data_IF_296125994054
#
_entry.id   IF_296125994054
#
_cell.length_a   1.000
_cell.length_b   1.000
_cell.length_c   1.000
_cell.angle_alpha   90.00
_cell.angle_beta   90.00
_cell.angle_gamma   90.00
#
_symmetry.space_group_name_H-M   'P 1'
#
loop_
_entity.id
_entity.type
_entity.pdbx_description
1 polymer ?
#
# COMPACT_ATOMS: atom_id res chain seq x y z
N UNK A 1 -0.49 -14.43 19.06
CA UNK A 1 -1.51 -13.12 18.84
C UNK A 1 -0.64 -12.07 20.17
N UNK A 2 0.21 -11.44 19.33
CA UNK A 2 0.46 -9.89 20.19
C UNK A 2 -0.80 -9.11 20.76
N UNK A 3 -1.04 -8.65 21.78
CA UNK A 3 -1.86 -7.64 21.98
C UNK A 3 -1.61 -6.60 21.30
N UNK A 4 -2.30 -5.98 20.40
CA UNK A 4 -2.40 -5.30 19.75
C UNK A 4 -3.60 -4.12 20.26
N UNK A 5 -2.87 -2.71 20.35
CA UNK A 5 -3.66 -1.90 20.96
C UNK A 5 -4.72 -1.72 19.70
N UNK A 6 -5.77 -1.39 19.99
CA UNK A 6 -6.89 -0.79 19.25
C UNK A 6 -8.13 -0.23 19.68
N UNK A 7 -7.81 1.16 18.62
CA UNK A 7 -8.54 2.05 18.71
C UNK A 7 -9.93 1.92 17.76
N UNK A 8 -11.53 2.56 18.35
CA UNK A 8 -12.45 2.12 17.68
C UNK A 8 -12.82 3.86 17.23
N UNK A 9 -12.73 4.44 15.81
CA UNK A 9 -13.73 5.60 15.96
C UNK A 9 -15.21 5.25 15.57
N UNK A 10 -15.79 5.87 16.25
CA UNK A 10 -17.27 5.84 15.94
C UNK A 10 -17.77 5.60 14.66
N UNK A 11 -18.78 5.31 14.68
CA UNK A 11 -18.88 4.69 12.84
C UNK A 11 -20.19 6.03 12.72
N UNK A 12 -19.48 6.54 11.25
CA UNK A 12 -19.80 8.40 10.82
C UNK A 12 -19.10 9.04 11.19
N UNK A 13 -18.06 8.76 12.35
CA UNK A 13 -17.42 10.04 12.11
C UNK A 13 -15.86 9.58 10.84
N UNK A 14 -16.09 11.14 10.67
CA UNK A 14 -14.76 11.02 9.56
C UNK A 14 -13.31 12.07 10.48
N UNK A 15 -12.45 11.64 10.67
CA UNK A 15 -11.25 12.03 11.07
C UNK A 15 -10.84 13.11 10.29
N UNK A 16 -10.60 14.40 10.76
CA UNK A 16 -10.17 15.57 10.04
C UNK A 16 -9.09 15.30 9.81
N UNK A 17 -8.29 15.63 8.77
CA UNK A 17 -6.98 15.20 8.02
C UNK A 17 -5.99 15.68 9.61
N UNK A 18 -5.86 16.28 10.04
CA UNK A 18 -4.86 16.45 11.23
C UNK A 18 -5.26 15.96 12.13
N UNK A 19 -6.19 15.33 12.33
CA UNK A 19 -6.29 14.25 13.32
C UNK A 19 -6.10 12.89 12.82
N UNK A 20 -6.16 12.63 11.59
CA UNK A 20 -5.68 11.78 10.99
C UNK A 20 -3.90 11.76 11.17
N UNK A 21 -3.31 12.71 10.72
CA UNK A 21 -1.69 12.58 10.80
C UNK A 21 -1.23 12.39 12.02
N UNK A 22 -2.03 13.13 13.19
CA UNK A 22 -1.26 12.79 14.54
C UNK A 22 -1.68 11.66 14.57
N UNK A 23 -2.66 10.97 14.41
CA UNK A 23 -2.82 8.78 14.63
C UNK A 23 -1.71 8.71 13.93
N UNK A 24 -1.42 8.71 12.74
CA UNK A 24 -0.12 8.26 11.86
C UNK A 24 0.74 8.45 12.85
N UNK A 25 1.44 9.31 13.12
CA UNK A 25 2.84 9.97 13.48
C UNK A 25 2.63 9.21 15.36
N UNK A 26 1.33 8.94 15.81
CA UNK A 26 1.36 8.43 17.28
C UNK A 26 1.49 6.59 16.64
N UNK A 27 2.00 6.22 15.54
CA UNK A 27 2.02 4.46 14.94
C UNK A 27 0.89 3.68 15.01
N UNK A 28 -0.31 4.63 15.01
CA UNK A 28 -1.84 4.79 14.57
C UNK A 28 -1.66 3.96 12.91
N UNK A 29 -2.35 3.27 13.15
CA UNK A 29 -2.57 2.62 11.37
C UNK A 29 -3.76 2.13 11.32
N UNK A 30 -4.46 2.73 10.17
CA UNK A 30 -5.81 2.22 9.69
C UNK A 30 -5.84 0.80 9.21
N UNK A 31 -6.78 0.03 9.92
CA UNK A 31 -6.91 -1.32 9.63
C UNK A 31 -8.49 -0.58 8.41
N UNK A 32 -9.47 0.21 8.78
CA UNK A 32 -10.48 0.45 8.21
C UNK A 32 -10.62 1.84 8.33
N UNK A 33 -11.97 2.69 8.27
CA UNK A 33 -12.51 3.63 8.39
C UNK A 33 -12.21 3.71 10.07
N UNK A 34 -12.85 3.68 10.71
CA UNK A 34 -13.21 3.18 11.86
C UNK A 34 -12.39 2.24 12.87
N UNK A 35 -11.84 1.47 12.49
CA UNK A 35 -10.80 0.74 12.81
C UNK A 35 -9.48 1.21 12.91
N UNK A 36 -8.75 1.18 13.87
CA UNK A 36 -7.02 1.55 13.76
C UNK A 36 -6.35 0.80 15.10
N UNK A 37 -5.35 0.27 14.84
CA UNK A 37 -4.58 -0.33 15.36
C UNK A 37 -3.06 0.17 15.52
N UNK A 38 -2.81 0.08 17.04
CA UNK A 38 -1.30 0.36 17.39
C UNK A 38 -0.17 -0.50 16.41
N UNK A 39 1.04 -0.34 15.54
CA UNK A 39 1.67 -0.54 15.59
C UNK A 39 2.93 -0.16 15.05
N UNK A 40 3.90 -0.40 14.50
CA UNK A 40 5.48 -0.17 14.52
C UNK A 40 5.52 0.03 13.13
N UNK A 41 4.45 1.35 12.39
CA UNK A 41 4.19 1.48 11.28
C UNK A 41 5.73 1.70 10.36
N UNK A 42 6.00 0.98 9.03
CA UNK A 42 7.11 1.97 8.63
C UNK A 42 6.98 3.13 8.21
N UNK A 43 7.53 4.33 8.29
CA UNK A 43 7.57 5.24 7.64
C UNK A 43 8.89 6.00 7.04
N UNK A 44 8.59 6.09 5.69
CA UNK A 44 9.77 6.37 4.37
C UNK A 44 9.67 7.94 5.04
N UNK A 45 10.83 8.99 5.01
CA UNK A 45 10.95 10.27 4.40
C UNK A 45 11.62 10.05 3.39
N UNK A 46 10.56 10.87 2.65
CA UNK A 46 10.98 11.50 1.21
C UNK A 46 12.31 11.84 1.04
N UNK A 47 12.63 13.17 1.81
CA UNK A 47 13.59 13.54 1.50
C UNK A 47 14.96 13.10 1.26
N UNK A 48 14.73 11.63 2.48
CA UNK A 48 15.85 11.13 2.87
C UNK A 48 15.73 9.70 1.85
N UNK A 49 14.67 9.19 1.12
CA UNK A 49 14.74 8.36 0.38
C UNK A 49 15.56 8.32 -0.97
N UNK A 50 16.36 7.18 -0.72
CA UNK A 50 17.09 6.91 -2.20
C UNK A 50 17.14 5.53 -2.63
N UNK A 51 16.51 4.98 -3.90
CA UNK A 51 16.26 3.63 -4.21
C UNK A 51 17.83 3.15 -4.63
N UNK A 52 18.35 2.07 -4.50
CA UNK A 52 18.66 1.38 -4.88
C UNK A 52 19.20 1.20 -6.34
N UNK A 53 20.27 0.72 -7.14
CA UNK A 53 20.75 0.90 -8.59
C UNK A 53 20.16 -0.46 -8.81
N UNK A 54 19.58 -1.52 -8.23
CA UNK A 54 18.85 -2.47 -8.45
C UNK A 54 17.46 -2.49 -8.55
N UNK A 55 16.71 -1.36 -7.67
CA UNK A 55 15.58 -1.19 -7.92
C UNK A 55 15.49 -0.48 -8.97
N UNK A 56 16.36 0.27 -9.19
CA UNK A 56 16.20 1.69 -10.91
C UNK A 56 16.45 0.72 -12.05
N UNK A 57 17.11 -0.43 -11.98
CA UNK A 57 16.99 -1.26 -13.05
C UNK A 57 15.93 -1.84 -13.13
N UNK A 58 15.44 -2.43 -12.17
CA UNK A 58 14.24 -3.48 -11.91
C UNK A 58 12.97 -2.60 -12.78
N UNK A 59 12.77 -1.26 -11.84
CA UNK A 59 11.64 -0.63 -12.28
C UNK A 59 11.82 -0.09 -13.85
N UNK A 60 12.84 -0.28 -14.27
CA UNK A 60 13.17 0.54 -16.04
C UNK A 60 12.28 -1.08 -16.82
N UNK A 61 12.11 -1.89 -16.09
CA UNK A 61 11.46 -2.70 -16.86
C UNK A 61 9.54 -2.72 -16.92
N UNK A 62 9.08 -2.61 -15.78
CA UNK A 62 7.94 -2.33 -15.10
C UNK A 62 7.19 -0.65 -15.95
N UNK A 63 6.26 -0.86 -16.48
CA UNK A 63 5.42 0.28 -16.55
C UNK A 63 4.72 0.48 -15.10
N UNK A 64 4.47 1.88 -14.63
CA UNK A 64 3.55 1.89 -13.69
C UNK A 64 2.69 2.72 -14.21
N UNK A 65 1.44 2.55 -13.41
CA UNK A 65 -0.19 3.73 -13.70
C UNK A 65 -0.85 3.91 -12.75
N UNK A 66 -0.90 5.17 -12.48
CA UNK A 66 -1.45 5.93 -11.32
C UNK A 66 -3.12 5.77 -12.01
N UNK A 67 -3.82 5.34 -10.88
CA UNK A 67 -5.46 5.19 -11.86
C UNK A 67 -6.33 5.98 -10.43
N UNK A 68 -7.39 6.53 -11.15
CA UNK A 68 -8.77 6.62 -9.95
C UNK A 68 -10.02 5.76 -10.61
N UNK A 69 -9.85 5.02 -11.41
CA UNK A 69 -11.00 4.62 -12.53
C UNK A 69 -10.54 3.37 -12.45
N UNK A 70 -11.48 2.50 -11.93
CA UNK A 70 -12.02 1.41 -11.74
C UNK A 70 -13.11 0.34 -12.73
N UNK A 71 -12.91 0.16 -13.91
CA UNK A 71 -13.28 -0.58 -14.68
C UNK A 71 -13.39 -2.32 -14.37
N UNK A 72 -14.89 -2.97 -14.88
CA UNK A 72 -15.10 -4.04 -14.26
C UNK A 72 -13.90 -5.04 -14.51
N UNK A 73 -13.06 -4.97 -15.95
CA UNK A 73 -12.25 -5.65 -16.36
C UNK A 73 -10.83 -5.40 -15.03
N UNK A 74 -10.57 -4.38 -14.92
CA UNK A 74 -9.27 -4.09 -13.95
C UNK A 74 -9.94 -4.51 -12.76
N UNK A 75 -10.68 -4.42 -12.39
CA UNK A 75 -11.24 -4.77 -11.20
C UNK A 75 -10.90 -5.79 -10.71
N UNK A 76 -11.84 -7.48 -11.67
CA UNK A 76 -11.78 -8.74 -11.94
C UNK A 76 -10.01 -8.84 -12.03
N UNK A 77 -9.33 -8.42 -12.71
CA UNK A 77 -7.75 -9.02 -12.97
C UNK A 77 -7.28 -8.63 -11.53
N UNK A 78 -7.70 -7.30 -11.05
CA UNK A 78 -6.96 -6.78 -9.71
C UNK A 78 -7.27 -8.03 -8.51
N UNK A 79 -9.06 -8.67 -8.38
CA UNK A 79 -9.13 -9.29 -7.68
C UNK A 79 -8.39 -10.93 -7.69
N UNK A 80 -8.27 -11.35 -9.34
CA UNK A 80 -7.43 -12.96 -9.04
C UNK A 80 -6.21 -12.37 -8.74
N UNK A 81 -5.60 -11.30 -8.78
CA UNK A 81 -4.32 -11.12 -8.24
C UNK A 81 -4.28 -11.42 -6.69
N UNK A 82 -4.90 -10.38 -6.16
CA UNK A 82 -5.35 -10.39 -4.53
C UNK A 82 -5.03 -11.93 -3.98
N UNK A 83 -6.88 -12.56 -4.90
CA UNK A 83 -6.79 -14.14 -4.53
C UNK A 83 -5.55 -14.91 -4.55
N UNK A 84 -4.72 -15.15 -5.25
CA UNK A 84 -3.38 -15.79 -5.61
C UNK A 84 -2.34 -14.94 -4.21
N UNK A 85 -2.36 -13.70 -4.18
CA UNK A 85 -1.22 -13.20 -3.40
C UNK A 85 -2.01 -13.75 -1.39
N UNK A 86 -3.20 -13.52 -1.04
CA UNK A 86 -3.55 -13.99 0.49
C UNK A 86 -3.33 -15.29 0.60
N UNK A 87 -3.52 -16.39 -0.92
CA UNK A 87 -3.52 -17.73 -0.92
C UNK A 87 -1.62 -18.32 -0.40
N UNK A 88 -0.98 -17.71 -1.19
CA UNK A 88 0.79 -17.36 -0.89
C UNK A 88 0.83 -17.42 0.01
N UNK A 89 0.43 -16.07 0.92
CA UNK A 89 1.07 -15.79 2.12
C UNK A 89 0.42 -16.52 3.43
N UNK A 90 -0.95 -17.29 2.87
CA UNK A 90 -1.53 -18.15 4.24
C UNK A 90 -2.32 -17.26 5.06
N UNK A 91 -2.59 -16.00 4.62
CA UNK A 91 -3.70 -14.86 5.38
C UNK A 91 -4.79 -15.43 5.33
N UNK A 92 -5.75 -15.60 6.46
CA UNK A 92 -7.21 -15.87 6.51
C UNK A 92 -7.76 -13.87 6.46
N UNK A 93 -8.15 -13.85 5.28
CA UNK A 93 -8.25 -11.73 5.07
C UNK A 93 -9.82 -11.92 4.78
N UNK A 94 -10.28 -11.02 5.83
CA UNK A 94 -11.44 -10.98 5.73
C UNK A 94 -11.97 -9.59 5.10
N UNK A 95 -10.97 -9.06 4.20
CA UNK A 95 -11.00 -7.89 3.81
C UNK A 95 -11.48 -8.19 2.12
N UNK A 96 -12.26 -7.68 1.67
CA UNK A 96 -12.76 -7.89 0.20
C UNK A 96 -11.94 -7.07 -0.73
N UNK A 97 -11.66 -7.63 -2.38
CA UNK A 97 -10.97 -6.23 -3.00
C UNK A 97 -12.19 -4.68 -3.24
N UNK A 98 -13.00 -4.70 -2.59
CA UNK A 98 -14.17 -3.91 -2.59
C UNK A 98 -13.87 -3.08 -1.21
N UNK A 99 -13.61 -3.23 -0.22
CA UNK A 99 -12.99 -2.90 0.78
C UNK A 99 -12.23 -1.93 1.02
N UNK A 100 -11.24 -3.00 -0.01
CA UNK A 100 -10.07 -2.20 -0.30
C UNK A 100 -9.75 -0.78 -1.31
N UNK A 101 -11.17 -1.31 -2.02
CA UNK A 101 -11.25 -0.15 -3.10
C UNK A 101 -11.87 0.97 -2.42
N UNK A 102 -12.87 0.88 -1.83
CA UNK A 102 -13.99 1.76 -0.81
C UNK A 102 -13.04 2.51 -0.09
N UNK A 103 -11.88 2.60 0.40
CA UNK A 103 -11.26 2.77 2.06
C UNK A 103 -9.53 3.69 1.15
N UNK A 104 -9.84 3.61 -0.19
CA UNK A 104 -8.74 4.24 -1.20
C UNK A 104 -9.10 5.34 -1.95
N UNK A 105 -7.88 6.55 -2.26
CA UNK A 105 -7.97 7.31 -2.59
C UNK A 105 -7.99 7.41 -4.45
N UNK A 106 -7.43 6.08 -4.65
CA UNK A 106 -6.73 5.86 -5.68
C UNK A 106 -5.62 4.39 -5.91
N UNK A 107 -4.90 3.95 -6.99
CA UNK A 107 -4.86 2.83 -7.20
C UNK A 107 -3.42 3.15 -8.31
N UNK A 108 -2.69 2.22 -7.76
CA UNK A 108 -1.56 2.15 -9.10
C UNK A 108 -1.28 0.60 -9.29
N UNK A 109 -1.54 0.65 -10.95
CA UNK A 109 -0.67 -0.83 -11.25
C UNK A 109 0.22 -0.61 -12.03
N UNK A 110 0.79 -2.11 -11.69
CA UNK A 110 1.79 -2.48 -12.20
C UNK A 110 1.99 -3.33 -13.66
N UNK A 111 2.82 -3.14 -14.76
CA UNK A 111 2.62 -3.99 -16.03
C UNK A 111 3.63 -4.34 -16.26
N UNK A 112 4.46 -5.66 -16.27
CA UNK A 112 5.08 -6.05 -17.18
C UNK A 112 4.74 -7.13 -18.71
N UNK A 113 5.77 -7.12 -19.85
CA UNK A 113 5.33 -7.88 -21.08
C UNK A 113 3.46 -7.66 -21.21
N UNK A 114 3.34 -6.78 -21.15
CA UNK A 114 1.79 -6.27 -21.44
C UNK A 114 0.34 -6.70 -20.16
N UNK A 115 1.44 -7.18 -19.22
CA UNK A 115 -0.01 -8.08 -18.26
C UNK A 115 0.30 -7.20 -16.97
N UNK A 116 -0.87 -7.08 -16.31
CA UNK A 116 -0.90 -6.72 -14.72
C UNK A 116 -0.46 -7.96 -13.56
N UNK A 117 0.76 -6.89 -13.29
CA UNK A 117 1.58 -8.25 -12.36
C UNK A 117 1.31 -7.53 -10.98
N UNK A 118 0.68 -6.74 -10.73
CA UNK A 118 0.36 -6.07 -9.35
C UNK A 118 0.02 -4.67 -9.22
N UNK A 119 -0.74 -4.53 -8.12
CA UNK A 119 -1.45 -3.01 -7.67
C UNK A 119 -1.20 -2.46 -6.28
N UNK A 120 -1.02 -1.34 -6.22
CA UNK A 120 -1.22 -0.81 -4.81
C UNK A 120 -2.18 0.58 -4.99
N UNK A 121 -3.17 0.05 -3.82
CA UNK A 121 -4.17 0.71 -3.44
C UNK A 121 -3.52 2.21 -2.23
N UNK A 122 -4.13 3.09 -2.14
CA UNK A 122 -3.40 4.42 -1.74
C UNK A 122 -4.36 5.34 -1.15
N UNK A 123 -3.80 5.82 0.14
CA UNK A 123 -4.73 7.32 0.19
C UNK A 123 -3.66 8.14 0.75
N UNK A 124 -4.16 9.58 0.26
CA UNK A 124 -3.30 10.57 0.46
C UNK A 124 -3.81 11.62 1.79
N UNK A 125 -3.21 11.63 2.86
CA UNK A 125 -3.85 12.61 3.65
C UNK A 125 -3.38 14.08 3.87
N UNK A 126 -3.35 14.78 3.38
CA UNK A 126 -2.58 16.09 3.91
C UNK A 126 -0.67 15.95 2.99
N UNK A 127 0.25 15.63 3.73
CA UNK A 127 1.85 15.28 3.55
C UNK A 127 1.93 13.88 3.47
N UNK A 128 0.96 13.08 3.91
CA UNK A 128 1.23 11.54 4.21
C UNK A 128 0.76 11.07 3.18
N UNK A 129 1.41 9.94 2.53
CA UNK A 129 0.78 8.96 1.79
C UNK A 129 0.88 7.49 2.22
N UNK A 130 0.04 7.28 2.43
CA UNK A 130 -0.63 5.66 2.90
C UNK A 130 -0.58 4.40 2.19
N UNK A 131 0.01 3.27 1.94
CA UNK A 131 -0.10 2.22 1.05
C UNK A 131 -0.68 1.32 1.99
N UNK A 132 -2.56 1.21 1.31
CA UNK A 132 -3.33 0.88 2.19
C UNK A 132 -3.42 -0.70 1.95
N UNK A 133 -2.76 -1.30 0.29
CA UNK A 133 -2.75 -2.68 0.04
C UNK A 133 -1.92 -2.33 -1.14
N UNK A 134 -0.89 -3.81 -0.67
CA UNK A 134 0.19 -4.23 -2.36
C UNK A 134 -0.23 -5.47 -2.12
N UNK A 135 -0.75 -6.42 -3.36
CA UNK A 135 -0.34 -7.21 -4.40
C UNK A 135 0.41 -7.50 -5.33
N UNK A 136 0.95 -8.41 -5.50
CA UNK A 136 1.36 -9.17 -6.80
C UNK A 136 1.09 -10.58 -6.99
N UNK A 137 1.02 -11.00 -8.59
CA UNK A 137 1.36 -12.37 -8.70
C UNK A 137 2.91 -12.63 -8.85
N UNK A 138 2.59 -13.69 -8.13
CA UNK A 138 3.91 -14.73 -7.85
C UNK A 138 4.90 -15.27 -8.71
N UNK A 139 4.20 -15.43 -10.06
CA UNK A 139 4.58 -15.80 -11.22
C UNK A 139 5.85 -15.19 -11.81
N UNK A 140 6.31 -13.97 -10.91
CA UNK A 140 7.92 -13.13 -11.72
C UNK A 140 8.59 -12.62 -10.00
N UNK A 141 9.12 -13.62 -9.51
CA UNK A 141 9.56 -13.15 -8.16
C UNK A 141 11.14 -12.51 -8.41
N UNK A 142 11.79 -12.86 -9.54
CA UNK A 142 12.84 -11.80 -9.90
C UNK A 142 12.95 -9.74 -10.66
N UNK A 143 11.31 -10.04 -10.02
CA UNK A 143 10.92 -8.62 -10.32
C UNK A 143 11.35 -7.81 -9.47
N UNK A 144 11.49 -8.23 -8.06
CA UNK A 144 10.99 -7.34 -6.61
C UNK A 144 10.43 -6.93 -6.58
N UNK A 145 9.15 -6.78 -6.67
CA UNK A 145 7.84 -6.19 -6.92
C UNK A 145 7.63 -5.15 -6.00
N UNK A 146 8.03 -5.68 -4.58
CA UNK A 146 7.81 -4.85 -3.00
C UNK A 146 8.53 -3.67 -3.11
N UNK A 147 10.17 -4.10 -3.47
CA UNK A 147 10.98 -2.52 -3.67
C UNK A 147 10.33 -1.26 -5.02
N UNK A 148 10.05 -2.12 -5.89
CA UNK A 148 9.57 -1.26 -6.96
C UNK A 148 8.73 -0.79 -6.48
N UNK A 149 7.36 -1.22 -6.21
CA UNK A 149 5.93 -0.55 -5.72
C UNK A 149 6.66 0.51 -4.98
N UNK A 150 7.44 0.25 -3.48
CA UNK A 150 8.28 1.63 -2.71
C UNK A 150 8.47 2.59 -3.61
N UNK A 151 9.24 2.61 -4.29
CA UNK A 151 10.17 3.49 -5.36
C UNK A 151 9.17 4.24 -6.41
N UNK A 152 8.33 3.58 -7.03
CA UNK A 152 7.00 4.15 -7.86
C UNK A 152 5.77 5.39 -7.13
N UNK A 153 5.97 3.97 -5.90
CA UNK A 153 4.81 5.31 -4.55
C UNK A 153 5.69 6.32 -4.26
N UNK A 154 7.14 6.48 -3.99
CA UNK A 154 8.02 7.71 -3.77
C UNK A 154 8.21 8.69 -4.94
N UNK A 155 7.77 8.15 -6.01
CA UNK A 155 7.78 9.12 -7.38
C UNK A 155 6.28 9.47 -7.19
N UNK A 156 5.27 9.03 -6.67
CA UNK A 156 3.77 9.48 -6.98
C UNK A 156 3.66 10.49 -5.60
N UNK A 157 4.16 10.16 -4.68
CA UNK A 157 3.74 10.55 -3.78
C UNK A 157 4.47 12.24 -3.49
N UNK A 158 5.72 12.02 -4.10
CA UNK A 158 6.46 13.68 -3.96
C UNK A 158 5.93 14.38 -5.04
N UNK A 159 5.06 13.61 -6.05
CA UNK A 159 3.93 14.34 -7.50
C UNK A 159 3.03 15.11 -6.55
N UNK A 160 2.83 13.92 -5.19
CA UNK A 160 1.05 14.78 -4.51
C UNK A 160 2.15 15.65 -3.47
N UNK A 161 3.28 16.12 -3.19
CA UNK A 161 3.89 16.83 -1.95
C UNK A 161 3.90 16.44 -0.86
N UNK A 162 3.55 15.24 -1.09
CA UNK A 162 3.96 14.20 0.63
C UNK A 162 5.29 14.23 0.64
N UNK A 163 5.46 13.81 2.63
CA UNK A 163 6.55 14.10 3.20
C UNK A 163 7.03 12.79 3.44
N UNK A 164 6.00 12.30 3.48
CA UNK A 164 6.04 10.64 4.22
C UNK A 164 4.93 9.82 3.37
N UNK A 165 5.74 8.20 3.38
CA UNK A 165 4.78 7.17 3.30
C UNK A 165 5.00 6.45 4.20
N UNK A 166 3.61 6.21 4.58
CA UNK A 166 3.32 5.11 5.49
C UNK A 166 3.38 3.81 5.00
N UNK A 167 3.68 2.46 5.00
CA UNK A 167 3.33 1.44 4.76
C UNK A 167 3.17 -0.08 5.77
N UNK A 168 2.29 0.37 6.75
CA UNK A 168 2.02 -0.32 7.26
C UNK A 168 2.91 -1.23 8.64
N UNK A 169 2.38 -2.24 9.01
CA UNK A 169 3.44 -2.94 9.86
C UNK A 169 4.47 -4.22 8.62
N UNK A 170 5.79 -3.34 9.25
CA UNK A 170 6.81 -4.09 8.76
C UNK A 170 7.47 -5.26 9.44
N UNK A 171 6.72 -5.86 10.05
CA UNK A 171 7.34 -6.73 10.92
C UNK A 171 7.87 -8.51 10.64
N UNK A 172 6.62 -8.99 9.42
CA UNK A 172 6.39 -9.95 9.11
C UNK A 172 8.00 -10.50 8.42
N UNK A 173 8.56 -11.64 8.16
CA UNK A 173 9.69 -12.05 7.28
C UNK A 173 9.12 -11.31 5.85
N UNK A 174 7.81 -11.69 5.27
CA UNK A 174 7.26 -11.38 3.59
C UNK A 174 7.69 -9.93 3.57
N UNK A 175 7.20 -8.99 4.29
CA UNK A 175 7.26 -7.99 4.63
C UNK A 175 9.19 -7.08 4.59
N UNK A 176 9.78 -7.01 4.55
CA UNK A 176 11.36 -7.17 5.11
C UNK A 176 11.44 -6.09 3.90
N UNK A 177 11.05 -5.81 2.94
CA UNK A 177 11.37 -4.65 1.44
C UNK A 177 10.40 -3.49 1.79
N UNK A 178 10.09 -3.77 3.42
CA UNK A 178 9.37 -2.17 3.95
C UNK A 178 10.71 -1.58 4.60
N UNK A 179 11.48 -2.31 5.63
CA UNK A 179 12.76 -1.79 6.34
C UNK A 179 13.61 -1.37 5.29
#
# INVERSE_FOLDING_TARGET
MRNQNIIYVPFGVMLEPNEYKEYLEQGWYPATNDIWFQTRSTRINLELYKPTKTVLRLAKKIKYFPDVNMTPAKRERLARIYDKYIAHKGYSDDMSIDDIISNSHGHIYYVYNNEIVAFAFHKVVEDAYLGIEFAWDYGEPKLSLGHVNVYYNSLFARFKRCKYIYLSSGYESCSIYKS
#
